data_IF_267015685118
#
_entry.id   IF_267015685118
#
_cell.length_a   1.000
_cell.length_b   1.000
_cell.length_c   1.000
_cell.angle_alpha   90.00
_cell.angle_beta   90.00
_cell.angle_gamma   90.00
#
_symmetry.space_group_name_H-M   'P 1'
#
loop_
_entity.id
_entity.type
_entity.pdbx_description
1 polymer ?
#
# COMPACT_ATOMS: atom_id res chain seq x y z
N UNK A 1 1.92 0.14 19.52
CA UNK A 1 2.65 0.46 19.97
C UNK A 1 3.88 -0.55 19.45
N UNK A 2 5.05 0.10 19.32
CA UNK A 2 6.25 -1.10 19.18
C UNK A 2 6.63 -1.61 20.54
N UNK A 3 7.50 -2.83 20.26
CA UNK A 3 7.97 -3.30 21.04
C UNK A 3 9.29 -3.13 21.44
N UNK A 4 10.12 -2.71 22.84
CA UNK A 4 10.95 -2.10 23.34
C UNK A 4 12.66 -2.58 22.97
N UNK A 5 12.32 -3.87 22.12
CA UNK A 5 13.63 -4.57 21.08
C UNK A 5 13.33 -4.91 20.53
N UNK A 6 14.32 -5.41 18.91
CA UNK A 6 14.03 -6.51 17.89
C UNK A 6 14.47 -7.22 18.12
N UNK A 7 13.74 -8.31 17.89
CA UNK A 7 12.63 -8.85 17.77
C UNK A 7 12.38 -8.75 19.22
N UNK A 8 10.91 -8.87 19.55
CA UNK A 8 9.88 -8.83 20.52
C UNK A 8 10.35 -9.80 21.38
N UNK A 9 10.24 -9.71 22.75
CA UNK A 9 10.14 -11.08 23.47
C UNK A 9 8.93 -11.52 23.41
N UNK A 10 9.18 -12.39 23.76
CA UNK A 10 8.00 -13.65 24.04
C UNK A 10 7.06 -13.07 24.74
N UNK A 11 7.04 -12.75 25.63
CA UNK A 11 5.79 -11.73 26.31
C UNK A 11 5.35 -10.87 26.10
N UNK A 12 5.93 -10.20 24.78
CA UNK A 12 5.31 -9.08 23.89
C UNK A 12 4.59 -9.43 22.89
N UNK A 13 5.24 -10.75 22.13
CA UNK A 13 4.70 -11.30 21.42
C UNK A 13 3.30 -11.94 21.79
N UNK A 14 3.38 -12.50 22.99
CA UNK A 14 1.89 -13.31 22.94
C UNK A 14 1.07 -12.63 23.75
N UNK A 15 1.18 -11.39 23.91
CA UNK A 15 0.27 -10.34 24.28
C UNK A 15 -0.10 -9.62 22.99
N UNK A 16 0.63 -9.36 22.25
CA UNK A 16 -0.02 -8.94 20.82
C UNK A 16 -0.61 -10.06 20.34
N UNK A 17 -0.30 -11.62 20.08
CA UNK A 17 -1.11 -12.28 19.93
C UNK A 17 -2.69 -12.51 20.20
N UNK A 18 -2.76 -12.44 21.51
CA UNK A 18 -4.03 -12.25 22.63
C UNK A 18 -4.45 -11.48 21.77
N UNK A 19 -4.14 -10.16 21.74
CA UNK A 19 -5.04 -8.77 21.04
C UNK A 19 -5.72 -9.47 19.95
N UNK A 20 -4.64 -9.53 18.82
CA UNK A 20 -5.05 -9.81 17.54
C UNK A 20 -6.11 -10.74 17.54
N UNK A 21 -6.26 -12.00 18.04
CA UNK A 21 -7.25 -12.96 18.55
C UNK A 21 -8.55 -12.40 18.86
N UNK A 22 -8.57 -11.75 20.01
CA UNK A 22 -9.92 -11.17 20.26
C UNK A 22 -10.35 -9.75 19.60
N UNK A 23 -9.30 -9.14 19.03
CA UNK A 23 -10.04 -8.16 17.80
C UNK A 23 -10.39 -8.60 16.63
N UNK A 24 -9.63 -9.95 16.20
CA UNK A 24 -9.19 -10.12 14.77
C UNK A 24 -8.20 -9.20 13.81
N UNK A 25 -8.09 -10.36 12.84
CA UNK A 25 -6.91 -10.07 11.84
C UNK A 25 -7.09 -8.41 10.87
N UNK A 26 -8.14 -7.69 10.97
CA UNK A 26 -8.35 -7.04 9.93
C UNK A 26 -8.12 -5.91 10.82
N UNK A 27 -8.74 -5.64 12.18
CA UNK A 27 -8.29 -4.95 13.25
C UNK A 27 -6.98 -4.51 13.59
N UNK A 28 -6.01 -5.83 13.55
CA UNK A 28 -4.55 -5.56 13.49
C UNK A 28 -3.78 -5.20 11.94
N UNK A 29 -3.87 -5.61 10.95
CA UNK A 29 -4.30 -4.55 9.78
C UNK A 29 -4.30 -3.16 9.67
N UNK A 30 -5.47 -3.19 9.94
CA UNK A 30 -5.58 -1.29 9.88
C UNK A 30 -4.97 -0.90 10.92
N UNK A 31 -4.50 -1.19 12.14
CA UNK A 31 -3.86 -0.76 12.98
C UNK A 31 -2.38 -0.50 13.10
N UNK A 32 -2.05 -1.49 11.77
CA UNK A 32 -0.15 -1.66 11.42
C UNK A 32 -0.74 -0.09 9.83
N UNK A 33 -1.30 -0.47 9.22
CA UNK A 33 -1.75 0.14 7.64
C UNK A 33 -2.52 1.32 7.26
N UNK A 34 -3.33 1.49 8.13
CA UNK A 34 -4.23 2.73 8.05
C UNK A 34 -3.60 3.97 7.55
N UNK A 35 -2.39 4.23 8.25
CA UNK A 35 -2.03 5.90 8.24
C UNK A 35 -2.60 6.73 9.32
N UNK A 36 -2.10 7.69 9.74
CA UNK A 36 -2.42 8.34 11.33
C UNK A 36 -1.96 9.60 11.37
N UNK A 37 -2.28 10.78 11.74
CA UNK A 37 -1.95 11.78 11.67
C UNK A 37 -1.45 12.45 13.74
N UNK A 38 -2.00 11.50 14.58
CA UNK A 38 -1.68 11.44 16.22
C UNK A 38 -0.40 11.57 16.49
N UNK A 39 0.60 10.31 16.41
CA UNK A 39 1.73 10.26 17.01
C UNK A 39 2.82 10.29 15.90
N UNK A 40 3.55 11.54 15.98
CA UNK A 40 4.64 11.39 15.48
C UNK A 40 5.59 10.01 15.10
N UNK A 41 5.93 9.53 16.21
CA UNK A 41 6.70 7.91 16.19
C UNK A 41 5.60 6.62 15.87
N UNK A 42 4.71 6.82 15.79
CA UNK A 42 4.02 6.38 15.24
C UNK A 42 3.64 5.78 13.59
N UNK A 43 3.99 3.91 13.62
CA UNK A 43 3.72 3.99 12.12
C UNK A 43 3.19 4.59 11.03
N UNK A 44 3.17 4.50 10.13
CA UNK A 44 2.03 5.59 8.46
C UNK A 44 2.63 6.35 9.42
N UNK A 45 2.92 7.41 10.17
CA UNK A 45 2.58 8.99 10.46
C UNK A 45 2.74 9.66 9.45
N UNK A 46 1.36 10.02 8.55
CA UNK A 46 1.37 11.05 7.77
C UNK A 46 1.69 12.31 7.32
N UNK A 47 2.80 12.84 8.36
CA UNK A 47 3.12 13.96 8.82
C UNK A 47 2.18 14.99 9.22
N UNK A 48 2.74 16.36 9.34
CA UNK A 48 1.94 17.86 9.34
C UNK A 48 2.28 18.55 8.17
N UNK A 49 2.50 18.58 7.15
CA UNK A 49 2.46 18.91 6.06
C UNK A 49 3.10 18.29 5.22
N UNK A 50 3.28 18.60 3.58
CA UNK A 50 3.24 18.11 2.48
C UNK A 50 4.43 17.75 2.60
N UNK A 51 4.97 16.61 2.18
CA UNK A 51 6.36 16.03 2.28
C UNK A 51 6.99 16.75 0.72
N UNK A 52 8.17 16.18 0.56
CA UNK A 52 9.27 16.27 -0.85
C UNK A 52 8.62 15.91 -2.09
N UNK A 53 7.94 14.12 -1.52
CA UNK A 53 7.41 13.42 -2.47
C UNK A 53 5.77 13.88 -3.11
N UNK A 54 5.27 14.25 -2.41
CA UNK A 54 3.79 14.95 -2.37
C UNK A 54 4.19 16.00 -3.49
N UNK A 55 5.09 16.69 -2.86
CA UNK A 55 5.03 18.25 -3.99
C UNK A 55 5.72 17.94 -5.21
N UNK A 56 6.42 16.68 -5.86
CA UNK A 56 6.97 16.18 -6.88
C UNK A 56 5.98 15.51 -7.76
N UNK A 57 4.67 14.84 -6.99
CA UNK A 57 4.24 14.09 -7.43
C UNK A 57 3.03 14.97 -8.25
N UNK A 58 2.74 15.95 -7.24
CA UNK A 58 1.76 16.83 -7.82
C UNK A 58 2.15 17.69 -9.25
N UNK A 59 3.42 18.42 -9.22
CA UNK A 59 4.63 18.92 -10.18
C UNK A 59 4.81 17.69 -12.04
N UNK A 60 4.83 16.76 -11.10
CA UNK A 60 4.44 16.00 -12.53
C UNK A 60 3.28 15.92 -13.00
N UNK A 61 2.16 15.96 -12.09
CA UNK A 61 0.60 15.72 -12.78
C UNK A 61 0.25 17.16 -13.70
N UNK A 62 1.00 18.39 -12.90
CA UNK A 62 0.38 19.35 -13.25
C UNK A 62 1.50 19.70 -14.89
N UNK A 63 2.55 19.41 -14.73
CA UNK A 63 3.50 19.30 -15.99
C UNK A 63 2.95 18.87 -17.19
N UNK A 64 2.81 17.20 -16.81
CA UNK A 64 2.40 16.31 -18.10
C UNK A 64 1.05 16.00 -18.29
N UNK A 65 0.35 16.52 -17.09
CA UNK A 65 -1.65 16.64 -17.61
C UNK A 65 -1.93 17.89 -18.20
N UNK A 66 -1.44 18.65 -17.84
CA UNK A 66 -2.01 19.95 -18.83
C UNK A 66 -2.28 19.50 -19.94
N UNK A 67 -3.15 20.22 -20.61
CA UNK A 67 -4.42 19.88 -21.62
C UNK A 67 -4.89 18.56 -21.86
N UNK A 68 -4.43 17.78 -21.14
CA UNK A 68 -4.85 15.95 -21.43
C UNK A 68 -6.01 15.96 -21.01
N UNK A 69 -6.88 15.41 -21.48
CA UNK A 69 -8.54 15.26 -21.17
C UNK A 69 -8.74 13.94 -20.24
N UNK A 70 -7.65 13.02 -19.90
CA UNK A 70 -8.18 12.11 -19.58
C UNK A 70 -6.52 11.04 -18.58
N UNK A 71 -6.86 10.62 -18.11
CA UNK A 71 -5.78 10.23 -17.07
C UNK A 71 -6.29 8.40 -16.62
N UNK A 72 -4.88 7.80 -16.48
CA UNK A 72 -5.52 6.38 -16.06
C UNK A 72 -4.52 5.75 -15.46
N UNK A 73 -4.10 5.94 -13.92
CA UNK A 73 -3.00 5.67 -13.09
C UNK A 73 -3.19 4.05 -12.62
N UNK A 74 -1.77 3.29 -12.91
CA UNK A 74 -1.33 1.56 -12.35
C UNK A 74 -0.77 2.03 -11.39
N UNK A 75 -0.79 1.85 -9.96
CA UNK A 75 0.04 2.45 -9.02
C UNK A 75 0.42 0.48 -8.97
N UNK A 76 1.90 0.32 -8.72
CA UNK A 76 2.24 -0.83 -7.96
C UNK A 76 3.08 -1.31 -7.01
N UNK A 77 2.19 -2.22 -5.98
CA UNK A 77 2.45 -2.64 -4.47
C UNK A 77 3.00 -3.81 -4.49
N UNK A 78 2.94 -4.32 -3.37
CA UNK A 78 3.73 -5.58 -2.98
C UNK A 78 3.56 -5.89 -1.40
N UNK A 79 3.05 -6.98 -0.90
CA UNK A 79 2.97 -7.16 -0.20
C UNK A 79 1.67 -7.63 0.74
N UNK A 80 0.59 -7.63 -0.50
CA UNK A 80 -0.93 -8.31 0.16
C UNK A 80 -1.36 -9.39 -0.77
N UNK A 81 -1.80 -10.11 0.07
CA UNK A 81 -2.93 -11.19 -1.22
C UNK A 81 -2.35 -12.17 -1.49
N UNK A 82 -2.51 -13.19 -2.36
CA UNK A 82 -1.79 -14.63 -2.61
C UNK A 82 -0.78 -14.19 -3.51
N UNK A 83 0.17 -15.07 -3.07
CA UNK A 83 1.34 -14.85 -3.72
C UNK A 83 1.71 -14.85 -5.40
N UNK A 84 1.86 -13.97 -6.37
CA UNK A 84 2.03 -13.37 -7.43
C UNK A 84 0.46 -12.92 -8.19
N UNK A 85 -0.12 -12.88 -7.20
CA UNK A 85 -1.73 -12.32 -7.72
C UNK A 85 -1.55 -10.85 -7.38
N UNK A 86 -1.95 -10.09 -8.69
CA UNK A 86 -2.30 -8.41 -8.47
C UNK A 86 -3.63 -8.54 -8.57
N UNK A 87 -4.16 -8.00 -7.02
CA UNK A 87 -5.26 -7.63 -6.81
C UNK A 87 -5.38 -6.08 -7.60
N UNK A 88 -6.28 -5.49 -7.82
CA UNK A 88 -7.07 -4.63 -9.05
C UNK A 88 -7.57 -3.86 -7.47
N UNK A 89 -7.11 -2.76 -6.76
CA UNK A 89 -7.64 -1.65 -5.84
C UNK A 89 -8.05 -0.90 -6.67
N UNK A 90 -9.28 -0.51 -6.05
CA UNK A 90 -9.83 0.99 -6.47
C UNK A 90 -8.82 2.20 -6.25
N UNK A 91 -9.11 3.05 -7.12
CA UNK A 91 -7.99 4.50 -6.20
C UNK A 91 -8.83 6.12 -6.89
N UNK A 92 -9.89 5.58 -5.82
CA UNK A 92 -10.55 7.26 -5.87
C UNK A 92 -11.61 7.62 -5.00
N UNK A 93 -12.22 8.64 -5.31
CA UNK A 93 -13.59 8.85 -3.82
C UNK A 93 -14.50 7.21 -3.62
N UNK A 94 -15.02 7.81 -2.63
CA UNK A 94 -16.07 6.72 -2.38
C UNK A 94 -17.65 6.87 -2.93
N UNK A 95 -17.51 7.01 -4.32
CA UNK A 95 -18.30 6.83 -5.19
C UNK A 95 -18.87 5.87 -5.91
N UNK A 96 -19.62 5.39 -6.09
CA UNK A 96 -20.10 4.34 -6.70
C UNK A 96 -19.93 4.74 -8.86
N UNK A 97 -20.48 5.79 -8.72
CA UNK A 97 -19.93 6.52 -10.43
C UNK A 97 -18.73 6.63 -10.89
N UNK A 98 -17.78 6.59 -9.68
CA UNK A 98 -16.02 6.45 -10.37
C UNK A 98 -15.81 4.70 -10.21
N UNK A 99 -16.24 4.41 -8.94
CA UNK A 99 -15.70 2.90 -9.15
C UNK A 99 -16.41 1.69 -10.33
N UNK A 100 -17.52 2.23 -10.78
CA UNK A 100 -17.88 1.85 -12.34
C UNK A 100 -17.51 2.27 -13.31
N UNK A 101 -17.32 3.17 -12.96
CA UNK A 101 -16.46 3.70 -14.35
C UNK A 101 -15.23 2.75 -14.73
N UNK A 102 -13.90 2.98 -13.16
CA UNK A 102 -12.67 1.87 -13.12
C UNK A 102 -13.00 0.50 -13.73
N UNK A 103 -14.22 0.02 -12.91
CA UNK A 103 -14.63 -1.25 -12.83
C UNK A 103 -14.88 -1.89 -14.94
N UNK A 104 -15.09 -0.46 -15.64
CA UNK A 104 -15.93 -0.41 -17.08
C UNK A 104 -14.10 -0.41 -17.36
N UNK A 105 -13.14 0.08 -17.19
CA UNK A 105 -11.58 -0.21 -17.37
C UNK A 105 -10.83 -1.44 -17.57
N UNK A 106 -10.84 -1.87 -16.04
CA UNK A 106 -9.88 -2.74 -15.61
C UNK A 106 -10.47 -3.85 -15.56
N UNK A 107 -11.76 -4.27 -15.37
CA UNK A 107 -13.16 -5.59 -15.44
C UNK A 107 -13.49 -5.41 -13.46
N UNK A 108 -14.32 -6.19 -13.62
CA UNK A 108 -15.46 -5.57 -12.86
C UNK A 108 -14.90 -6.45 -11.22
N UNK A 109 -13.41 -7.22 -11.63
CA UNK A 109 -13.22 -7.42 -10.09
C UNK A 109 -11.97 -6.64 -9.73
N UNK A 110 -12.02 -5.17 -9.52
CA UNK A 110 -12.01 -4.32 -8.95
C UNK A 110 -12.43 -4.17 -8.13
N UNK A 111 -11.44 -4.43 -7.03
CA UNK A 111 -11.99 -4.10 -4.98
C UNK A 111 -12.07 -2.86 -5.16
N UNK A 112 -12.67 -2.32 -4.24
CA UNK A 112 -12.56 -1.40 -2.98
C UNK A 112 -12.07 -1.29 -1.19
N UNK A 113 -11.44 0.06 -0.92
CA UNK A 113 -11.45 -0.46 0.65
C UNK A 113 -12.98 -0.26 1.01
N UNK A 114 -13.77 0.80 0.38
CA UNK A 114 -15.01 1.31 1.33
C UNK A 114 -16.42 -0.02 1.01
N UNK A 115 -16.07 -1.09 0.51
CA UNK A 115 -17.53 -1.63 0.25
C UNK A 115 -16.96 -3.46 0.56
N UNK A 116 -15.50 -3.31 1.49
CA UNK A 116 -15.58 -4.57 2.03
C UNK A 116 -15.15 -5.67 1.23
N UNK A 117 -15.05 -5.36 -0.11
CA UNK A 117 -14.35 -6.45 -1.43
C UNK A 117 -12.67 -6.41 -1.50
N UNK A 118 -11.73 -5.63 -0.79
CA UNK A 118 -10.51 -5.54 -0.78
C UNK A 118 -9.83 -6.07 0.29
N UNK A 119 -8.53 -6.67 0.06
CA UNK A 119 -7.66 -7.40 0.91
C UNK A 119 -6.99 -5.99 1.81
N UNK A 120 -6.88 -4.76 1.22
CA UNK A 120 -6.55 -3.78 1.96
C UNK A 120 -7.80 -2.88 3.47
N UNK A 121 -6.76 -2.71 3.87
CA UNK A 121 -7.53 -1.84 5.18
C UNK A 121 -8.30 -0.69 4.60
N UNK A 122 -9.02 0.02 5.06
CA UNK A 122 -9.36 1.34 5.32
C UNK A 122 -8.30 2.45 5.16
N UNK A 123 -7.76 3.19 4.50
CA UNK A 123 -6.47 4.30 4.27
C UNK A 123 -6.57 5.29 4.60
N UNK A 124 -6.00 6.82 4.77
CA UNK A 124 -6.20 7.96 4.75
C UNK A 124 -4.83 7.86 4.18
N UNK A 125 -4.59 9.46 3.85
CA UNK A 125 -3.43 10.61 2.94
C UNK A 125 -3.35 9.45 1.55
N UNK A 126 -4.39 8.84 0.41
CA UNK A 126 -4.39 8.23 -0.18
C UNK A 126 -3.54 9.32 -1.49
N UNK A 127 -2.16 8.66 -1.89
CA UNK A 127 -2.00 9.58 -3.39
C UNK A 127 -2.66 10.04 -4.23
N UNK A 128 -3.60 9.32 -4.57
CA UNK A 128 -4.90 9.89 -6.07
C UNK A 128 -5.27 10.70 -5.39
N UNK A 129 -5.83 11.58 -4.06
CA UNK A 129 -6.27 12.72 -3.92
C UNK A 129 -5.61 13.86 -4.77
N UNK A 130 -4.20 13.97 -5.10
CA UNK A 130 -3.50 14.84 -5.72
C UNK A 130 -3.96 15.14 -7.13
N UNK A 131 -4.54 14.27 -7.76
CA UNK A 131 -4.86 14.40 -8.99
C UNK A 131 -6.10 15.17 -9.02
N UNK A 132 -7.72 14.94 -8.76
CA UNK A 132 -8.36 15.85 -8.63
C UNK A 132 -7.91 17.34 -8.44
N UNK A 133 -7.15 17.49 -6.48
CA UNK A 133 -6.41 18.45 -6.32
C UNK A 133 -5.47 19.80 -7.48
N UNK A 134 -5.04 18.92 -8.61
CA UNK A 134 -3.87 19.06 -9.25
C UNK A 134 -4.43 19.66 -10.91
N UNK A 135 -5.83 18.69 -11.58
CA UNK A 135 -6.06 18.59 -12.65
C UNK A 135 -7.83 18.34 -12.51
N UNK A 136 -7.94 19.24 -11.93
CA UNK A 136 -9.69 18.94 -11.50
C UNK A 136 -10.81 18.84 -12.70
N UNK A 137 -10.48 18.70 -13.49
CA UNK A 137 -10.91 18.55 -14.90
C UNK A 137 -11.06 17.41 -15.61
N UNK A 138 -10.10 16.76 -15.38
CA UNK A 138 -9.38 15.61 -16.21
C UNK A 138 -10.21 14.38 -15.51
N UNK A 139 -10.57 13.58 -16.74
CA UNK A 139 -11.52 12.60 -16.89
C UNK A 139 -10.24 11.12 -16.19
N UNK A 140 -10.31 10.89 -14.94
CA UNK A 140 -9.60 10.71 -13.87
C UNK A 140 -10.13 8.83 -13.42
N UNK A 141 -9.11 7.64 -13.75
CA UNK A 141 -9.48 6.56 -13.09
C UNK A 141 -8.02 5.83 -12.42
N UNK A 142 -8.03 5.00 -11.23
CA UNK A 142 -6.84 4.95 -11.30
C UNK A 142 -7.15 3.23 -10.15
N UNK A 143 -6.26 2.32 -10.24
CA UNK A 143 -6.03 1.31 -9.79
C UNK A 143 -4.78 1.14 -8.78
N UNK A 144 -4.35 0.61 -7.72
CA UNK A 144 -2.91 -0.27 -7.99
C UNK A 144 -3.66 -1.40 -7.54
N UNK A 145 -2.40 -2.13 -7.91
CA UNK A 145 -2.39 -3.44 -8.64
C UNK A 145 -1.16 -3.87 -7.12
N UNK A 146 -2.16 -5.11 -6.51
CA UNK A 146 -1.23 -5.29 -5.00
C UNK A 146 -0.43 -6.96 -5.65
N UNK A 147 0.07 -6.85 -4.69
CA UNK A 147 0.70 -8.35 -5.26
C UNK A 147 1.06 -8.29 -3.93
N UNK A 148 0.42 -10.34 -3.82
CA UNK A 148 1.05 -10.89 -3.05
C UNK A 148 2.79 -11.59 -2.68
N UNK A 149 2.97 -11.89 -1.66
CA UNK A 149 4.60 -12.64 -1.18
C UNK A 149 4.67 -13.57 -0.63
N UNK A 150 4.31 -12.91 1.16
CA UNK A 150 4.48 -13.42 2.20
C UNK A 150 2.77 -13.57 2.79
N UNK A 151 2.38 -14.31 3.64
CA UNK A 151 1.47 -14.37 4.09
C UNK A 151 1.10 -12.86 5.35
N UNK A 152 -0.17 -12.12 5.56
CA UNK A 152 -0.29 -10.82 5.81
C UNK A 152 0.77 -10.66 7.59
N UNK A 153 0.44 -11.77 8.13
CA UNK A 153 1.35 -11.22 9.51
C UNK A 153 2.64 -11.54 9.37
N UNK A 154 3.20 -11.99 8.45
CA UNK A 154 4.53 -11.51 8.11
C UNK A 154 5.05 -10.75 7.66
N UNK A 155 4.36 -10.21 6.36
CA UNK A 155 4.28 -8.94 6.24
C UNK A 155 4.01 -7.18 6.99
N UNK A 156 3.20 -7.68 7.85
CA UNK A 156 3.09 -6.61 9.28
C UNK A 156 4.23 -6.75 10.02
N UNK A 157 4.75 -8.29 10.44
CA UNK A 157 5.50 -8.05 11.36
C UNK A 157 7.05 -7.15 10.77
N UNK A 158 7.13 -7.40 9.41
CA UNK A 158 8.41 -7.13 8.84
C UNK A 158 8.41 -5.13 9.00
N UNK A 159 7.50 -4.85 8.31
CA UNK A 159 6.73 -3.42 8.37
C UNK A 159 6.74 -2.92 10.41
N UNK A 160 6.80 -3.54 11.00
CA UNK A 160 6.80 -3.34 12.36
C UNK A 160 8.35 -3.08 12.72
N UNK A 161 9.09 -4.25 12.02
CA UNK A 161 10.85 -4.32 12.64
C UNK A 161 11.43 -3.49 11.72
N UNK A 162 11.07 -2.79 10.56
CA UNK A 162 11.33 -1.62 10.01
C UNK A 162 11.34 -0.03 10.50
N UNK A 163 10.08 0.16 11.21
CA UNK A 163 9.40 1.28 12.02
C UNK A 163 10.44 1.33 13.19
N UNK A 164 10.24 -0.08 14.12
CA UNK A 164 11.55 0.05 14.81
C UNK A 164 12.77 0.15 14.66
N UNK A 165 12.95 0.05 13.69
CA UNK A 165 14.94 0.77 12.94
C UNK A 165 14.99 1.98 12.68
N UNK A 166 13.62 2.22 12.58
CA UNK A 166 13.89 4.06 12.33
C UNK A 166 13.91 5.19 13.68
N UNK A 167 12.79 4.42 14.97
CA UNK A 167 12.81 5.03 15.87
C UNK A 167 14.12 4.48 16.73
N UNK A 168 15.15 3.61 16.23
CA UNK A 168 16.23 2.78 16.74
C UNK A 168 17.54 3.29 16.17
N UNK A 169 17.79 4.13 15.88
CA UNK A 169 19.26 4.61 14.81
C UNK A 169 20.39 3.65 15.23
N UNK A 170 20.77 3.58 16.88
CA UNK A 170 21.62 2.95 17.51
C UNK A 170 21.52 1.30 17.33
N UNK A 171 20.61 0.80 16.82
CA UNK A 171 20.85 -0.55 16.45
C UNK A 171 22.11 -1.16 16.05
N UNK A 172 22.30 -2.25 16.12
CA UNK A 172 23.54 -2.66 15.56
C UNK A 172 23.89 -2.93 14.37
N UNK A 173 24.66 -3.46 13.61
CA UNK A 173 24.59 -3.37 11.95
C UNK A 173 23.80 -5.00 11.42
N UNK A 174 23.79 -5.89 12.57
CA UNK A 174 23.38 -7.34 12.41
C UNK A 174 22.13 -7.49 12.70
N UNK A 175 21.35 -6.86 13.39
CA UNK A 175 20.65 -6.28 13.60
C UNK A 175 19.57 -5.48 12.49
N UNK A 176 19.99 -4.54 11.80
CA UNK A 176 19.89 -3.93 11.03
C UNK A 176 19.56 -4.51 9.52
N UNK A 177 20.36 -5.16 9.37
CA UNK A 177 20.21 -6.36 8.41
C UNK A 177 19.53 -7.35 8.19
N UNK A 178 19.31 -7.87 9.62
CA UNK A 178 18.26 -8.83 9.33
C UNK A 178 16.97 -8.43 9.55
N UNK A 179 16.76 -7.29 10.28
CA UNK A 179 15.45 -6.50 10.00
C UNK A 179 15.22 -6.04 8.17
N UNK A 180 16.19 -6.01 7.48
CA UNK A 180 16.31 -5.30 5.78
C UNK A 180 15.87 -6.34 5.60
N UNK A 181 17.15 -7.53 5.60
CA UNK A 181 16.65 -8.79 4.70
C UNK A 181 14.71 -9.07 4.96
N UNK A 182 14.01 -9.13 6.39
CA UNK A 182 12.97 -9.44 6.74
C UNK A 182 12.28 -8.63 5.12
N UNK A 183 12.05 -7.36 5.63
CA UNK A 183 11.22 -6.18 5.20
C UNK A 183 11.56 -6.69 3.07
N UNK A 184 12.91 -6.86 2.69
CA UNK A 184 13.05 -7.44 1.29
C UNK A 184 11.97 -8.55 1.27
N UNK A 185 12.07 -9.61 1.91
CA UNK A 185 11.67 -10.91 1.06
C UNK A 185 9.88 -10.75 1.87
N UNK A 186 9.69 -9.76 2.23
CA UNK A 186 8.17 -9.40 2.89
C UNK A 186 7.42 -9.02 1.36
N UNK A 187 8.24 -7.78 0.65
CA UNK A 187 7.99 -7.02 0.03
C UNK A 187 8.69 -7.48 -1.82
N UNK A 188 9.65 -8.30 -1.70
CA UNK A 188 10.32 -9.02 -2.57
C UNK A 188 10.00 -10.63 -3.16
N UNK A 189 8.90 -10.60 -4.21
CA UNK A 189 9.04 -12.35 -4.62
C UNK A 189 9.84 -12.63 -5.27
N UNK A 190 11.00 -13.27 -4.77
CA UNK A 190 12.81 -13.88 -5.70
C UNK A 190 12.51 -15.62 -6.53
N UNK A 191 11.51 -15.35 -6.95
CA UNK A 191 11.53 -16.12 -7.85
C UNK A 191 10.79 -15.50 -9.70
N UNK A 192 10.86 -16.30 -11.00
CA UNK A 192 11.45 -15.89 -12.13
C UNK A 192 9.90 -15.95 -12.27
N UNK A 193 8.55 -16.77 -12.01
CA UNK A 193 7.97 -17.07 -12.11
C UNK A 193 6.77 -15.73 -11.58
N UNK A 194 7.27 -15.30 -10.41
CA UNK A 194 6.58 -14.27 -9.73
C UNK A 194 7.03 -13.11 -10.50
N UNK A 195 8.18 -12.89 -10.92
CA UNK A 195 8.55 -11.33 -11.36
C UNK A 195 7.95 -11.67 -13.10
N UNK A 196 7.82 -12.64 -13.39
CA UNK A 196 7.35 -12.24 -15.03
C UNK A 196 5.69 -12.69 -15.10
N UNK A 197 5.07 -12.91 -13.47
CA UNK A 197 3.67 -12.79 -13.43
C UNK A 197 2.94 -11.34 -13.34
N UNK A 198 3.85 -10.56 -12.36
CA UNK A 198 3.63 -8.95 -12.23
C UNK A 198 3.86 -8.35 -13.40
N UNK A 199 4.93 -8.62 -14.19
CA UNK A 199 5.23 -7.92 -15.30
C UNK A 199 3.93 -7.68 -16.54
N UNK A 200 3.52 -9.48 -16.64
CA UNK A 200 2.55 -9.97 -17.45
C UNK A 200 1.30 -9.34 -16.96
N UNK A 201 0.85 -9.09 -15.82
CA UNK A 201 -0.35 -8.24 -15.11
C UNK A 201 0.05 -6.98 -15.19
N UNK A 202 1.24 -6.31 -14.62
CA UNK A 202 1.06 -4.89 -14.96
C UNK A 202 0.49 -4.77 -16.84
N UNK A 203 1.71 -5.14 -17.45
CA UNK A 203 1.33 -5.34 -18.77
C UNK A 203 -0.15 -5.37 -19.38
N UNK A 204 -1.05 -6.21 -18.77
CA UNK A 204 -2.39 -6.64 -19.29
C UNK A 204 -3.53 -5.06 -18.63
N UNK A 205 -3.20 -4.16 -17.58
CA UNK A 205 -3.26 -3.43 -16.82
C UNK A 205 -2.93 -2.25 -17.55
N UNK A 206 -2.06 -1.82 -17.71
CA UNK A 206 -1.36 -0.79 -18.88
C UNK A 206 -2.70 -0.89 -20.42
N UNK A 207 -2.31 -1.73 -20.80
CA UNK A 207 -3.01 -2.14 -22.08
C UNK A 207 -4.44 -1.87 -21.95
N UNK A 208 -4.95 -2.42 -20.70
CA UNK A 208 -6.62 -1.77 -20.62
C UNK A 208 -7.02 -0.46 -20.32
N UNK A 209 -6.00 0.18 -19.56
CA UNK A 209 -6.16 1.93 -19.17
C UNK A 209 -5.89 2.62 -20.65
N UNK A 210 -5.14 1.96 -21.85
CA UNK A 210 -5.40 2.71 -22.55
C UNK A 210 -6.06 2.31 -24.01
N UNK A 211 -6.56 1.20 -23.50
CA UNK A 211 -7.72 1.21 -24.21
C UNK A 211 -7.63 0.02 -25.61
N UNK A 212 -6.36 -1.06 -25.45
CA UNK A 212 -5.73 -1.63 -26.91
C UNK A 212 -5.40 -3.23 -25.64
#
# INVERSE_FOLDING_TARGET
>A
RLPSQWPPSCDEHTALMKRVTERGMGWFQAAISAGQYQDPDGMFFGGQQATWSNYTLRRILARFGAGRTTLRWVDVHTGLGPWGYGEPIYMGPDEARQLNKTRAIWGGSVTSIYDGSSTSANLTGLAWAAVPQTLPTIDYAGIALEFGTLPLPDVLDALRGDHWLHVHPEADENQRALIKQAVWRAFYGDSDEWRDGVVAQVTDAVRKGIGV
#
